data_IF_631780409647
#
_entry.id   IF_631780409647
#
_cell.length_a   1.000
_cell.length_b   1.000
_cell.length_c   1.000
_cell.angle_alpha   90.00
_cell.angle_beta   90.00
_cell.angle_gamma   90.00
#
_symmetry.space_group_name_H-M   'P 1'
#
loop_
_entity.id
_entity.type
_entity.pdbx_description
1 polymer ?
#
# COMPACT_ATOMS: atom_id res chain seq x y z
N UNK A 1 18.62 -15.66 11.65
CA UNK A 1 17.62 -14.81 12.18
C UNK A 1 17.51 -13.70 11.37
N UNK A 2 16.42 -13.65 10.45
CA UNK A 2 16.60 -12.47 9.47
C UNK A 2 16.10 -11.52 10.26
N UNK A 3 16.93 -9.85 10.22
CA UNK A 3 16.69 -8.90 10.99
C UNK A 3 15.04 -8.25 10.76
N UNK A 4 14.97 -8.01 11.80
CA UNK A 4 12.91 -7.40 11.17
C UNK A 4 13.38 -5.88 10.57
N UNK A 5 13.14 -5.81 9.68
CA UNK A 5 12.82 -4.37 8.78
C UNK A 5 12.24 -3.57 9.18
N UNK A 6 12.31 -2.54 10.28
CA UNK A 6 10.78 -1.69 10.29
C UNK A 6 10.64 -0.80 9.42
N UNK A 7 9.49 0.07 9.14
CA UNK A 7 9.00 0.74 7.94
C UNK A 7 9.70 1.92 8.44
N UNK A 8 10.35 2.13 6.98
CA UNK A 8 11.01 3.26 6.69
C UNK A 8 9.83 4.55 5.99
N UNK A 9 9.27 5.49 6.99
CA UNK A 9 8.06 6.25 6.56
C UNK A 9 8.36 7.09 5.67
N UNK A 10 9.72 7.61 5.23
CA UNK A 10 9.96 8.36 4.22
C UNK A 10 10.51 7.97 3.15
N UNK A 11 10.44 6.12 3.22
CA UNK A 11 10.50 5.87 1.78
C UNK A 11 9.97 4.42 1.67
N UNK A 12 8.79 4.62 2.10
CA UNK A 12 7.42 3.19 1.81
C UNK A 12 6.48 3.76 0.46
N UNK A 13 5.98 2.50 0.25
CA UNK A 13 5.28 2.13 -0.50
C UNK A 13 4.15 3.24 -0.68
N UNK A 14 4.02 4.05 0.65
CA UNK A 14 2.68 4.94 0.91
C UNK A 14 2.92 6.37 0.54
N UNK A 15 4.49 6.70 0.21
CA UNK A 15 5.81 7.52 -0.21
C UNK A 15 5.17 7.44 -2.21
N UNK A 16 5.05 6.59 -2.76
CA UNK A 16 4.76 6.52 -4.07
C UNK A 16 3.14 7.37 -4.12
N UNK A 17 2.00 6.57 -3.50
CA UNK A 17 1.14 7.28 -3.36
C UNK A 17 0.89 9.00 -2.64
N UNK A 18 1.82 9.28 -2.46
CA UNK A 18 2.15 10.96 -2.18
C UNK A 18 2.47 11.39 -3.08
N UNK A 19 3.43 10.85 -3.70
CA UNK A 19 4.08 11.59 -5.16
C UNK A 19 3.13 11.36 -6.45
N UNK A 20 2.89 10.54 -6.55
CA UNK A 20 1.28 10.47 -7.26
C UNK A 20 0.57 11.50 -7.05
N UNK A 21 -0.05 11.31 -5.35
CA UNK A 21 -1.20 12.53 -5.53
C UNK A 21 -0.91 13.92 -5.43
N UNK A 22 -0.04 14.61 -5.28
CA UNK A 22 1.01 15.64 -5.95
C UNK A 22 0.89 15.94 -7.15
N UNK A 23 1.83 14.91 -7.88
CA UNK A 23 1.92 15.10 -9.29
C UNK A 23 0.67 15.27 -10.06
N UNK A 24 -0.60 14.65 -9.52
CA UNK A 24 -1.87 14.95 -10.14
C UNK A 24 -2.82 16.38 -9.44
N UNK A 25 -2.14 16.74 -8.77
CA UNK A 25 -2.41 18.09 -7.80
C UNK A 25 -3.65 17.71 -6.97
N UNK A 26 -3.40 16.68 -6.40
CA UNK A 26 -4.56 16.25 -5.50
C UNK A 26 -4.15 16.71 -3.80
N UNK A 27 -4.55 16.81 -2.59
CA UNK A 27 -3.74 16.97 -1.14
C UNK A 27 -3.29 15.50 -0.87
N UNK A 28 -2.13 16.67 -0.52
CA UNK A 28 -0.76 15.15 0.21
C UNK A 28 -0.30 16.05 1.53
N UNK A 29 0.01 15.11 2.09
CA UNK A 29 0.42 15.66 3.76
C UNK A 29 2.15 15.09 3.80
N UNK A 30 1.97 13.29 3.26
CA UNK A 30 3.19 12.45 3.22
C UNK A 30 4.30 12.94 2.80
N UNK A 31 5.36 12.57 2.65
CA UNK A 31 6.24 12.81 2.40
C UNK A 31 6.73 12.16 0.74
N UNK A 32 7.43 12.64 0.02
CA UNK A 32 6.78 12.17 -1.33
C UNK A 32 8.57 11.73 -1.53
N UNK A 33 8.53 11.06 -2.80
CA UNK A 33 10.07 10.65 -3.31
C UNK A 33 10.33 11.29 -4.24
N UNK A 34 11.35 12.01 -4.33
CA UNK A 34 12.40 12.65 -5.03
C UNK A 34 12.81 12.17 -6.04
N UNK A 35 13.80 10.91 -6.18
CA UNK A 35 13.24 10.07 -7.65
C UNK A 35 11.87 9.75 -8.32
N UNK A 36 11.20 9.48 -7.98
CA UNK A 36 9.81 9.19 -8.40
C UNK A 36 9.33 10.92 -9.55
N UNK A 37 9.48 11.90 -8.70
CA UNK A 37 9.16 13.41 -8.76
C UNK A 37 9.85 13.37 -10.08
N UNK A 38 10.90 13.12 -9.82
CA UNK A 38 12.39 13.44 -11.23
C UNK A 38 11.71 12.67 -12.50
N UNK A 39 11.18 11.58 -12.36
CA UNK A 39 10.60 10.40 -13.48
C UNK A 39 9.60 11.21 -14.06
N UNK A 40 8.20 11.59 -13.15
CA UNK A 40 6.73 12.04 -13.88
C UNK A 40 7.51 13.76 -14.04
N UNK A 41 8.30 14.18 -14.19
CA UNK A 41 8.80 15.57 -14.14
C UNK A 41 8.98 15.43 -16.05
N UNK A 42 9.55 14.85 -16.05
CA UNK A 42 9.46 14.56 -17.89
C UNK A 42 7.72 14.47 -18.93
N UNK A 43 8.12 14.96 -19.84
CA UNK A 43 6.33 14.80 -20.52
C UNK A 43 6.11 13.82 -21.23
N UNK A 44 5.06 13.06 -20.41
CA UNK A 44 5.05 11.74 -20.71
C UNK A 44 3.31 11.69 -20.90
N UNK A 45 2.95 11.09 -22.15
CA UNK A 45 1.65 11.18 -22.86
C UNK A 45 0.68 10.27 -21.74
N UNK A 46 0.98 9.18 -21.40
CA UNK A 46 0.10 8.57 -19.90
C UNK A 46 1.14 8.06 -18.93
N UNK A 47 1.01 7.83 -18.01
CA UNK A 47 1.61 7.00 -16.89
C UNK A 47 0.66 6.22 -16.38
N UNK A 48 1.31 4.79 -16.13
CA UNK A 48 0.70 3.70 -15.79
C UNK A 48 1.39 3.43 -13.78
N UNK A 49 0.67 3.16 -13.31
CA UNK A 49 0.76 2.85 -11.87
C UNK A 49 0.31 1.15 -11.68
N UNK A 50 1.51 0.65 -11.64
CA UNK A 50 1.28 -1.52 -11.44
C UNK A 50 2.03 -1.86 -10.62
N UNK A 51 0.82 -2.06 -10.07
CA UNK A 51 0.99 -2.69 -8.32
C UNK A 51 1.13 -4.34 -8.48
N UNK A 52 2.23 -5.06 -8.13
CA UNK A 52 2.20 -6.82 -8.11
C UNK A 52 2.15 -6.66 -6.64
N UNK A 53 1.24 -7.44 -6.38
CA UNK A 53 0.83 -8.18 -4.72
C UNK A 53 2.08 -9.38 -4.67
N UNK A 54 2.51 -9.50 -3.22
CA UNK A 54 3.86 -10.53 -2.98
C UNK A 54 5.31 -10.47 -3.78
N UNK A 55 5.29 -9.22 -4.12
CA UNK A 55 6.56 -9.17 -6.09
C UNK A 55 7.40 -8.22 -4.90
N UNK A 56 7.66 -8.66 -3.58
CA UNK A 56 9.38 -7.76 -2.91
C UNK A 56 10.47 -7.87 -3.85
N UNK A 57 11.29 -7.20 -3.32
CA UNK A 57 12.73 -6.76 -3.88
C UNK A 57 13.19 -8.78 -4.13
N UNK A 58 13.33 -9.44 -3.28
CA UNK A 58 13.90 -10.81 -3.00
C UNK A 58 13.55 -11.90 -3.72
N UNK A 59 11.99 -12.24 -3.88
CA UNK A 59 11.54 -12.86 -4.69
C UNK A 59 11.39 -12.69 -5.91
N UNK A 60 12.05 -11.08 -6.55
CA UNK A 60 12.58 -10.47 -7.94
C UNK A 60 14.14 -11.53 -8.24
N UNK A 61 14.91 -10.87 -7.44
CA UNK A 61 16.37 -11.42 -7.00
C UNK A 61 16.39 -12.88 -7.07
N UNK A 62 15.84 -13.43 -6.29
CA UNK A 62 15.97 -15.14 -6.50
C UNK A 62 15.15 -15.71 -7.82
N UNK A 63 14.52 -14.95 -8.57
CA UNK A 63 14.02 -15.93 -9.66
C UNK A 63 13.82 -15.60 -10.67
N UNK A 64 14.67 -14.25 -11.18
CA UNK A 64 15.18 -13.27 -12.18
C UNK A 64 16.39 -13.39 -12.69
N UNK A 65 16.62 -13.14 -13.79
CA UNK A 65 18.19 -13.04 -13.92
C UNK A 65 18.38 -11.59 -13.92
N UNK A 66 19.85 -10.91 -13.84
CA UNK A 66 20.35 -9.54 -13.79
C UNK A 66 19.81 -9.17 -14.48
N UNK A 67 19.96 -9.75 -16.12
CA UNK A 67 19.55 -9.19 -17.13
C UNK A 67 18.02 -9.05 -17.71
N UNK A 68 17.02 -9.74 -16.70
CA UNK A 68 15.52 -9.05 -17.15
C UNK A 68 15.59 -7.77 -16.79
N UNK A 69 14.27 -7.23 -17.56
CA UNK A 69 13.59 -6.13 -17.73
C UNK A 69 13.34 -5.57 -16.24
N UNK A 70 12.77 -5.89 -15.72
CA UNK A 70 12.26 -5.49 -13.95
C UNK A 70 13.81 -5.50 -13.50
N UNK A 71 14.50 -6.57 -13.39
CA UNK A 71 15.72 -5.90 -12.48
C UNK A 71 16.60 -5.00 -13.24
N UNK A 72 16.32 -4.95 -14.45
CA UNK A 72 17.42 -3.76 -14.94
C UNK A 72 17.00 -2.02 -14.72
N UNK A 73 15.62 -1.81 -14.37
CA UNK A 73 14.89 -1.45 -14.31
C UNK A 73 14.50 -0.62 -12.75
N UNK A 74 15.18 -1.20 -11.86
CA UNK A 74 14.38 -1.00 -10.33
C UNK A 74 15.49 0.19 -9.88
N UNK A 75 14.65 1.18 -9.97
CA UNK A 75 15.44 2.46 -8.80
C UNK A 75 15.79 2.74 -7.86
N UNK A 76 14.76 2.32 -7.11
CA UNK A 76 14.92 2.07 -5.67
C UNK A 76 13.70 0.89 -4.77
N UNK A 77 14.89 0.87 -3.91
CA UNK A 77 13.59 -0.46 -2.85
C UNK A 77 13.27 0.72 -1.55
N UNK A 78 12.15 -0.02 -1.17
CA UNK A 78 11.22 1.00 -0.87
C UNK A 78 10.64 -0.03 0.63
N UNK A 79 10.71 0.16 1.90
CA UNK A 79 9.63 -0.66 2.99
C UNK A 79 7.95 -0.61 2.44
N UNK A 80 7.24 -1.66 2.90
CA UNK A 80 5.97 -1.41 3.08
C UNK A 80 5.47 -1.13 4.16
N UNK A 81 4.06 -0.54 4.50
CA UNK A 81 3.97 -0.06 5.57
C UNK A 81 3.82 -0.93 6.29
N UNK A 82 3.28 -0.76 7.53
CA UNK A 82 3.28 -1.88 8.88
C UNK A 82 2.05 -1.74 9.37
N UNK A 83 1.04 -2.91 9.78
CA UNK A 83 1.98 -4.21 9.48
C UNK A 83 2.19 -4.51 7.71
N UNK A 84 3.00 -5.15 6.96
CA UNK A 84 2.96 -5.27 6.12
C UNK A 84 1.89 -6.38 5.07
N UNK A 85 1.13 -6.31 5.57
CA UNK A 85 -0.53 -6.95 4.92
C UNK A 85 -0.87 -6.50 3.88
N UNK A 86 -1.37 -7.49 2.53
CA UNK A 86 -1.77 -7.10 1.89
C UNK A 86 -3.16 -5.64 1.76
N UNK A 87 -4.25 -5.99 2.85
CA UNK A 87 -5.19 -5.18 3.14
C UNK A 87 -4.93 -3.46 3.78
N UNK A 88 -3.39 -3.75 4.55
CA UNK A 88 -3.26 -2.47 5.12
C UNK A 88 -2.22 -1.73 3.71
N UNK A 89 -1.23 -2.38 3.19
CA UNK A 89 -0.22 -1.61 2.39
C UNK A 89 -0.82 -1.31 0.96
N UNK A 90 -1.80 -2.49 0.49
CA UNK A 90 -2.45 -1.59 -0.45
C UNK A 90 -3.91 -0.77 -0.25
N UNK A 91 -4.16 -0.72 0.86
CA UNK A 91 -5.28 0.75 1.99
C UNK A 91 -4.59 1.64 1.83
N UNK A 92 -3.10 1.87 2.19
CA UNK A 92 -2.31 2.95 2.16
C UNK A 92 -1.96 3.76 1.09
N UNK A 93 -1.70 2.84 -0.11
CA UNK A 93 -1.87 2.98 -1.25
C UNK A 93 -2.43 4.02 -2.03
N UNK A 94 -3.80 2.93 -2.02
CA UNK A 94 -4.86 3.38 -2.71
C UNK A 94 -5.13 4.89 -2.42
N UNK A 95 -5.54 5.30 -0.89
CA UNK A 95 -6.02 6.55 0.01
C UNK A 95 -4.87 7.46 0.02
N UNK A 96 -3.83 7.38 0.41
CA UNK A 96 -2.31 7.97 0.46
C UNK A 96 -2.66 7.99 2.13
N UNK A 97 -3.48 7.38 2.89
CA UNK A 97 -3.25 7.56 3.84
C UNK A 97 -2.36 7.06 4.39
N UNK A 98 -1.93 7.01 6.29
CA UNK A 98 -1.00 6.59 6.88
C UNK A 98 -1.91 5.21 7.51
N UNK A 99 -1.33 3.47 8.08
CA UNK A 99 -1.88 2.25 8.62
C UNK A 99 -2.88 3.07 9.79
N UNK A 100 -2.76 3.78 10.78
CA UNK A 100 -3.75 4.32 11.38
C UNK A 100 -4.27 5.97 11.44
N UNK A 101 -4.64 6.12 10.15
CA UNK A 101 -5.55 7.10 9.70
C UNK A 101 -6.79 6.54 8.84
N UNK A 102 -5.97 5.27 8.43
CA UNK A 102 -7.40 4.33 7.70
C UNK A 102 -8.21 2.80 8.53
N UNK A 103 -6.87 2.98 9.56
CA UNK A 103 -7.83 1.48 10.67
C UNK A 103 -7.78 0.30 9.84
N UNK A 104 -7.28 0.27 8.13
CA UNK A 104 -7.39 -1.17 7.93
C UNK A 104 -5.68 -1.78 8.32
N UNK A 105 -5.51 -2.94 9.47
CA UNK A 105 -4.60 -3.14 9.42
C UNK A 105 -4.32 -4.57 9.17
N UNK A 106 -5.18 -5.61 8.86
CA UNK A 106 -5.16 -7.04 8.35
C UNK A 106 -6.34 -7.27 7.67
N UNK A 107 -5.71 -8.46 6.91
CA UNK A 107 -7.21 -9.02 6.10
C UNK A 107 -8.94 -9.00 6.68
N UNK A 108 -8.51 -9.62 7.97
CA UNK A 108 -9.54 -9.98 9.13
C UNK A 108 -9.22 -9.18 9.66
N UNK A 109 -10.41 -8.23 10.63
CA UNK A 109 -10.46 -7.92 11.31
C UNK A 109 -11.87 -7.71 12.86
N UNK A 110 -11.58 -7.71 13.60
CA UNK A 110 -12.71 -8.00 14.82
C UNK A 110 -13.46 -6.74 15.09
N UNK A 111 -14.78 -6.71 14.74
CA UNK A 111 -15.75 -5.05 15.05
C UNK A 111 -16.29 -5.59 16.39
N UNK A 112 -16.27 -4.64 17.14
CA UNK A 112 -16.96 -5.19 18.49
C UNK A 112 -18.71 -4.62 18.43
N UNK A 113 -18.80 -3.70 17.85
CA UNK A 113 -20.45 -3.00 17.62
C UNK A 113 -21.04 -4.18 16.66
N UNK A 114 -20.81 -5.57 16.04
CA UNK A 114 -21.46 -6.20 15.54
C UNK A 114 -21.35 -7.79 16.45
N UNK A 115 -20.30 -7.71 17.25
CA UNK A 115 -19.12 -8.75 17.66
C UNK A 115 -18.96 -10.10 16.54
N UNK A 116 -17.89 -9.51 15.46
CA UNK A 116 -17.34 -10.37 14.31
C UNK A 116 -16.32 -9.99 13.67
N UNK A 117 -15.82 -11.52 13.80
CA UNK A 117 -14.74 -11.03 12.69
C UNK A 117 -14.68 -10.81 11.46
N UNK A 118 -14.25 -9.94 10.23
CA UNK A 118 -14.81 -9.64 9.11
C UNK A 118 -13.54 -9.69 8.37
N UNK A 119 -13.77 -10.66 6.90
CA UNK A 119 -12.54 -10.31 6.10
C UNK A 119 -12.87 -8.91 5.08
N UNK A 120 -12.12 -8.09 5.86
CA UNK A 120 -12.41 -6.69 5.12
C UNK A 120 -12.93 -6.88 3.41
N UNK A 121 -12.04 -7.05 2.87
CA UNK A 121 -12.42 -6.69 1.43
C UNK A 121 -13.06 -7.36 0.56
N UNK A 122 -13.72 -8.49 1.15
CA UNK A 122 -14.52 -9.40 0.73
C UNK A 122 -16.27 -9.11 1.46
N UNK A 123 -15.96 -8.72 2.45
CA UNK A 123 -17.42 -7.79 3.10
C UNK A 123 -17.78 -9.75 3.80
N UNK A 124 -17.41 -10.18 4.47
CA UNK A 124 -17.57 -11.39 4.92
C UNK A 124 -17.37 -12.04 6.41
N UNK A 125 -18.04 -12.96 7.44
CA UNK A 125 -18.00 -12.97 8.61
C UNK A 125 -16.32 -14.10 8.44
N UNK A 126 -15.42 -13.73 8.44
CA UNK A 126 -14.60 -14.80 8.79
C UNK A 126 -14.72 -16.54 8.90
N UNK A 127 -15.55 -16.17 10.24
CA UNK A 127 -15.71 -17.92 10.57
C UNK A 127 -17.08 -18.92 9.29
N UNK A 128 -18.15 -17.88 9.46
CA UNK A 128 -18.95 -18.57 8.80
C UNK A 128 -19.05 -18.46 7.10
N UNK A 129 -18.25 -17.18 6.46
CA UNK A 129 -18.30 -17.14 5.05
C UNK A 129 -19.46 -16.19 4.80
N UNK A 130 -20.70 -16.02 5.32
CA UNK A 130 -21.70 -15.38 5.27
C UNK A 130 -21.24 -14.03 4.37
N UNK A 131 -21.78 -13.38 3.46
CA UNK A 131 -21.99 -11.70 3.24
C UNK A 131 -23.02 -10.94 4.68
N UNK A 132 -21.56 -10.17 5.08
CA UNK A 132 -22.40 -8.81 6.23
C UNK A 132 -22.22 -7.79 5.67
N UNK A 133 -23.09 -7.23 5.37
CA UNK A 133 -24.00 -5.89 5.48
C UNK A 133 -23.62 -4.75 6.54
N UNK A 134 -22.26 -4.49 6.40
CA UNK A 134 -21.71 -3.79 7.44
C UNK A 134 -21.19 -2.39 6.68
N UNK A 135 -21.68 -1.15 6.72
CA UNK A 135 -20.90 -0.27 6.81
C UNK A 135 -19.34 0.51 7.67
N UNK A 136 -18.63 0.09 6.79
CA UNK A 136 -17.10 0.13 8.18
C UNK A 136 -16.74 1.16 7.91
N UNK A 137 -16.45 1.49 9.45
CA UNK A 137 -16.30 3.50 9.36
C UNK A 137 -14.83 3.37 8.96
N UNK A 138 -14.71 4.08 7.95
CA UNK A 138 -13.60 4.73 7.64
C UNK A 138 -13.34 5.46 8.51
N UNK A 139 -12.14 5.46 9.06
CA UNK A 139 -12.04 6.84 9.70
C UNK A 139 -12.67 8.00 9.16
N UNK A 140 -13.16 8.67 9.32
CA UNK A 140 -13.71 10.02 8.26
C UNK A 140 -12.70 10.95 8.96
N UNK A 141 -11.90 11.48 8.64
CA UNK A 141 -11.15 12.10 8.90
C UNK A 141 -11.36 13.16 7.47
N UNK A 142 -12.66 13.89 7.56
CA UNK A 142 -13.20 15.07 7.12
C UNK A 142 -12.87 15.97 8.51
N UNK A 143 -11.82 16.21 8.66
CA UNK A 143 -11.13 17.59 8.91
C UNK A 143 -9.91 17.87 8.36
#
# INVERSE_FOLDING_TARGET
>A
MSEFIKPNWKKSNLNISATLAEFLGAPNKNNTLALLKEELAKEYKNVIFICFDGMGINPLETNLSEDSFLIKHIKQTLTSTFPSTTTNATTSLACNKQPLEHGWFGWSMHFEEIKRNLDIYIHKDSQTKEIVNYEYPLADNSN
#
